data_IF_423856274262
#
_entry.id   IF_423856274262
#
_cell.length_a   1.000
_cell.length_b   1.000
_cell.length_c   1.000
_cell.angle_alpha   90.00
_cell.angle_beta   90.00
_cell.angle_gamma   90.00
#
_symmetry.space_group_name_H-M   'P 1'
#
loop_
_entity.id
_entity.type
_entity.pdbx_description
1 polymer ?
#
# COMPACT_ATOMS: atom_id res chain seq x y z
N UNK A 1 -6.47 -7.92 28.88
CA UNK A 1 -6.55 -7.14 28.11
C UNK A 1 -7.95 -7.13 27.69
N UNK A 2 -8.86 -6.44 27.22
CA UNK A 2 -10.50 -6.57 27.18
C UNK A 2 -10.44 -6.15 25.80
N UNK A 3 -11.34 -6.81 24.88
CA UNK A 3 -11.79 -6.49 23.62
C UNK A 3 -13.18 -6.44 22.79
N UNK A 4 -13.48 -5.22 22.21
CA UNK A 4 -14.60 -5.33 21.72
C UNK A 4 -14.29 -6.19 20.15
N UNK A 5 -15.63 -6.97 19.98
CA UNK A 5 -15.36 -7.81 18.58
C UNK A 5 -16.76 -7.16 17.86
N UNK A 6 -16.34 -6.93 16.53
CA UNK A 6 -17.48 -6.69 15.87
C UNK A 6 -17.38 -7.84 14.43
N UNK A 7 -17.95 -8.19 14.84
CA UNK A 7 -18.07 -9.63 13.47
C UNK A 7 -19.21 -8.97 12.37
N UNK A 8 -19.19 -9.46 11.01
CA UNK A 8 -20.05 -9.44 10.01
C UNK A 8 -19.85 -10.47 9.12
N UNK A 9 -21.13 -11.00 9.94
CA UNK A 9 -21.77 -12.20 8.78
C UNK A 9 -22.70 -11.71 7.42
N UNK A 10 -22.66 -12.98 7.02
CA UNK A 10 -23.89 -13.43 5.69
C UNK A 10 -24.72 -14.09 6.02
N UNK A 11 -26.04 -13.90 7.08
CA UNK A 11 -27.13 -14.92 7.14
C UNK A 11 -27.69 -14.42 7.93
N UNK A 12 -28.98 -15.08 8.21
CA UNK A 12 -30.38 -14.49 8.76
C UNK A 12 -30.46 -14.67 10.80
N UNK A 13 -29.30 -15.51 10.70
CA UNK A 13 -28.56 -15.54 12.47
C UNK A 13 -27.82 -15.91 12.20
N UNK A 14 -26.60 -15.45 13.68
CA UNK A 14 -24.98 -16.02 13.39
C UNK A 14 -25.11 -17.05 14.46
N UNK A 15 -24.49 -18.29 13.97
CA UNK A 15 -24.78 -19.68 14.71
C UNK A 15 -23.31 -19.20 15.62
N UNK A 16 -23.01 -18.02 15.71
CA UNK A 16 -21.60 -18.11 16.52
C UNK A 16 -21.83 -17.28 17.87
N UNK A 17 -23.07 -16.86 17.88
CA UNK A 17 -23.35 -15.82 19.06
C UNK A 17 -23.68 -16.88 19.86
N UNK A 18 -24.55 -18.02 19.91
CA UNK A 18 -24.63 -18.85 20.77
C UNK A 18 -23.16 -19.16 22.24
N UNK A 19 -22.23 -19.86 20.79
CA UNK A 19 -21.00 -20.40 20.92
C UNK A 19 -20.26 -19.31 22.18
N UNK A 20 -19.87 -17.46 21.44
CA UNK A 20 -19.53 -16.46 22.37
C UNK A 20 -20.10 -16.75 23.32
N UNK A 21 -21.29 -16.23 23.88
CA UNK A 21 -21.94 -16.08 24.74
C UNK A 21 -21.89 -16.62 26.02
N UNK A 22 -21.61 -17.60 25.56
CA UNK A 22 -21.40 -18.76 26.95
C UNK A 22 -20.13 -18.97 27.58
N UNK A 23 -19.12 -18.70 26.90
CA UNK A 23 -18.02 -19.09 27.36
C UNK A 23 -16.68 -17.92 27.48
N UNK A 24 -17.39 -16.90 27.26
CA UNK A 24 -16.22 -15.29 27.36
C UNK A 24 -17.51 -14.40 28.11
N UNK A 25 -16.49 -13.71 28.86
CA UNK A 25 -17.22 -12.29 29.12
C UNK A 25 -17.32 -11.17 29.08
N UNK A 26 -17.35 -11.54 27.61
CA UNK A 26 -16.79 -10.16 26.55
C UNK A 26 -18.32 -10.10 25.65
N UNK A 27 -18.40 -8.86 25.39
CA UNK A 27 -19.45 -7.82 24.84
C UNK A 27 -18.86 -8.23 23.37
N UNK A 28 -19.86 -8.92 22.69
CA UNK A 28 -19.80 -8.84 20.79
C UNK A 28 -20.83 -8.02 20.73
N UNK A 29 -21.14 -6.95 19.76
CA UNK A 29 -21.62 -6.20 19.08
C UNK A 29 -21.52 -6.80 17.86
N UNK A 30 -22.48 -7.23 17.86
CA UNK A 30 -23.30 -7.06 15.77
C UNK A 30 -23.48 -5.76 15.18
N UNK A 31 -22.89 -6.20 14.18
CA UNK A 31 -23.22 -4.97 12.99
C UNK A 31 -24.12 -5.81 12.39
N UNK A 32 -25.44 -6.06 12.45
CA UNK A 32 -26.30 -6.53 11.46
C UNK A 32 -26.69 -5.61 10.18
N UNK A 33 -26.20 -6.41 8.53
CA UNK A 33 -26.55 -6.35 7.94
C UNK A 33 -25.47 -6.18 6.33
N UNK A 34 -25.66 -7.21 5.71
CA UNK A 34 -25.10 -7.30 4.33
C UNK A 34 -24.14 -6.41 3.76
N UNK A 35 -23.50 -7.28 2.70
CA UNK A 35 -22.00 -7.18 2.37
C UNK A 35 -21.44 -5.60 3.01
N UNK A 36 -20.08 -6.07 2.71
CA UNK A 36 -19.64 -4.63 3.33
C UNK A 36 -19.43 -3.45 2.29
N UNK A 37 -19.85 -3.98 1.29
CA UNK A 37 -19.42 -2.88 -0.03
C UNK A 37 -19.58 -1.65 -0.13
N UNK A 38 -20.71 -0.74 0.24
CA UNK A 38 -21.10 0.54 0.38
C UNK A 38 -21.98 1.29 1.42
N UNK A 39 -22.84 -0.04 2.50
CA UNK A 39 -23.54 0.79 3.30
C UNK A 39 -23.13 0.60 4.51
N UNK A 40 -22.18 -0.17 4.39
CA UNK A 40 -21.52 -0.92 5.80
C UNK A 40 -20.84 0.14 6.74
N UNK A 41 -20.03 0.96 5.71
CA UNK A 41 -19.10 2.17 6.19
C UNK A 41 -19.70 3.16 7.40
N UNK A 42 -20.84 3.91 6.85
CA UNK A 42 -21.77 4.32 7.94
C UNK A 42 -22.00 3.69 9.17
N UNK A 43 -22.35 2.47 9.23
CA UNK A 43 -22.72 1.35 10.31
C UNK A 43 -21.65 0.99 11.52
N UNK A 44 -20.05 0.92 10.65
CA UNK A 44 -18.85 0.86 11.37
C UNK A 44 -18.58 1.94 11.87
N UNK A 45 -18.84 3.24 11.13
CA UNK A 45 -18.42 4.45 12.16
C UNK A 45 -19.47 4.97 12.88
N UNK A 46 -20.96 4.36 13.20
CA UNK A 46 -21.51 5.03 13.62
C UNK A 46 -20.98 3.93 14.96
N UNK A 47 -21.00 2.78 14.34
CA UNK A 47 -20.45 1.76 16.03
C UNK A 47 -19.13 2.17 16.60
N UNK A 48 -18.45 2.42 15.57
CA UNK A 48 -17.15 2.96 16.27
C UNK A 48 -17.24 4.33 17.09
N UNK A 49 -17.69 5.17 16.76
CA UNK A 49 -18.72 6.30 17.44
C UNK A 49 -18.89 6.18 18.86
N UNK A 50 -19.91 5.24 18.99
CA UNK A 50 -20.67 4.69 19.82
C UNK A 50 -19.91 3.65 21.04
N UNK A 51 -18.62 2.69 20.79
CA UNK A 51 -17.57 2.16 21.45
C UNK A 51 -16.83 3.23 21.74
N UNK A 52 -16.17 4.08 21.50
CA UNK A 52 -15.78 5.39 21.91
C UNK A 52 -16.11 6.20 23.18
N UNK A 53 -17.39 6.00 23.37
CA UNK A 53 -18.11 6.70 24.39
C UNK A 53 -17.86 5.67 25.46
N UNK A 54 -17.69 4.50 25.36
CA UNK A 54 -17.44 2.90 26.31
C UNK A 54 -15.81 2.63 26.50
N UNK A 55 -15.09 3.81 25.79
CA UNK A 55 -13.33 3.44 25.71
C UNK A 55 -12.78 2.95 27.16
N UNK A 56 -12.84 3.47 28.25
CA UNK A 56 -12.99 2.86 29.39
C UNK A 56 -12.98 1.50 29.66
N UNK A 57 -13.61 0.68 28.94
CA UNK A 57 -13.68 -1.06 29.23
C UNK A 57 -12.88 -1.78 28.23
N UNK A 58 -12.32 -1.04 26.98
CA UNK A 58 -11.75 -1.98 26.41
C UNK A 58 -10.37 -1.33 25.73
N UNK A 59 -9.73 -2.03 26.00
CA UNK A 59 -8.20 -2.12 25.18
C UNK A 59 -7.87 -1.69 23.68
N UNK A 60 -8.65 -2.75 23.14
CA UNK A 60 -8.50 -2.77 21.76
C UNK A 60 -10.05 -3.29 21.53
N UNK A 61 -10.38 -3.12 19.66
CA UNK A 61 -11.45 -3.57 18.68
C UNK A 61 -10.78 -4.75 17.91
N UNK A 62 -11.38 -5.43 17.86
CA UNK A 62 -11.33 -7.09 16.95
C UNK A 62 -12.45 -6.97 15.46
N UNK A 63 -11.83 -6.36 14.67
CA UNK A 63 -13.19 -6.37 13.33
C UNK A 63 -12.86 -7.57 12.57
N UNK A 64 -13.79 -8.17 11.99
CA UNK A 64 -13.71 -9.38 11.50
C UNK A 64 -14.75 -9.14 10.41
N UNK A 65 -13.79 -9.73 9.45
CA UNK A 65 -14.58 -9.23 7.75
C UNK A 65 -15.04 -10.97 7.62
N UNK A 66 -16.08 -10.73 6.76
CA UNK A 66 -16.58 -12.07 6.01
C UNK A 66 -15.03 -12.50 5.21
N UNK A 67 -15.29 -14.20 4.77
CA UNK A 67 -14.04 -14.46 3.72
C UNK A 67 -14.34 -14.54 2.71
N UNK A 68 -15.39 -13.38 2.18
CA UNK A 68 -15.22 -13.37 1.08
C UNK A 68 -15.25 -11.17 0.68
N UNK A 69 -14.79 -11.22 1.72
CA UNK A 69 -14.53 -9.58 1.83
C UNK A 69 -13.63 -8.55 1.42
N UNK A 70 -14.02 -8.06 0.60
CA UNK A 70 -12.76 -7.32 0.31
C UNK A 70 -12.20 -6.00 1.55
N UNK A 71 -11.02 -6.18 2.03
CA UNK A 71 -10.43 -5.34 3.41
C UNK A 71 -10.70 -3.75 3.18
N UNK A 72 -10.50 -3.51 1.65
CA UNK A 72 -10.20 -1.92 1.36
C UNK A 72 -11.18 -1.19 2.67
N UNK A 73 -12.21 -1.13 2.09
CA UNK A 73 -13.42 -0.40 2.85
C UNK A 73 -13.31 -0.05 3.78
N UNK A 74 -12.77 -1.38 5.21
CA UNK A 74 -12.78 -1.17 6.37
C UNK A 74 -11.21 -0.61 6.87
N UNK A 75 -10.36 -1.15 6.27
CA UNK A 75 -9.25 -0.39 6.05
C UNK A 75 -9.07 1.29 6.02
N UNK A 76 -10.07 1.96 4.96
CA UNK A 76 -10.11 3.49 4.74
C UNK A 76 -10.99 3.91 5.51
N UNK A 77 -11.93 2.92 6.22
CA UNK A 77 -12.39 3.79 7.07
C UNK A 77 -11.71 4.80 8.00
N UNK A 78 -10.87 4.11 8.47
CA UNK A 78 -9.51 4.84 9.48
C UNK A 78 -8.64 6.08 9.06
N UNK A 79 -9.06 6.23 7.91
CA UNK A 79 -7.65 6.94 6.83
C UNK A 79 -8.74 8.33 6.62
N UNK A 80 -10.45 7.95 6.74
CA UNK A 80 -10.97 8.75 5.57
C UNK A 80 -11.96 9.82 6.72
N UNK A 81 -12.37 9.03 7.72
CA UNK A 81 -13.45 9.70 9.02
C UNK A 81 -12.76 10.41 9.78
N UNK A 82 -12.32 11.77 9.72
CA UNK A 82 -12.08 12.67 10.61
C UNK A 82 -12.33 11.99 12.52
N UNK A 83 -13.00 11.89 12.62
CA UNK A 83 -13.79 11.07 14.00
C UNK A 83 -13.09 10.30 14.92
N UNK A 84 -13.01 9.38 13.54
CA UNK A 84 -12.47 8.08 13.74
C UNK A 84 -10.85 8.02 13.94
N UNK A 85 -10.45 8.52 12.91
CA UNK A 85 -8.87 8.53 12.56
C UNK A 85 -8.23 9.54 14.03
N UNK A 86 -8.82 10.49 14.47
CA UNK A 86 -8.68 11.10 15.36
C UNK A 86 -8.50 10.24 17.26
N UNK A 87 -9.27 9.34 16.65
CA UNK A 87 -9.32 8.68 18.19
C UNK A 87 -8.77 7.12 17.98
N UNK A 88 -8.78 6.50 16.95
CA UNK A 88 -8.55 5.02 16.56
C UNK A 88 -7.46 5.20 15.77
N UNK A 89 -6.52 3.88 16.05
CA UNK A 89 -5.40 3.86 14.92
C UNK A 89 -5.59 2.08 14.26
N UNK A 90 -5.35 1.50 13.24
CA UNK A 90 -5.27 0.33 13.38
C UNK A 90 -3.78 -0.24 13.55
N UNK A 91 -3.90 -1.03 14.31
CA UNK A 91 -2.96 -1.67 14.73
C UNK A 91 -2.38 -2.74 13.73
N UNK A 92 -2.78 -3.83 13.31
CA UNK A 92 -2.08 -4.34 12.30
C UNK A 92 -3.66 -5.25 11.15
N UNK A 93 -3.72 -5.45 10.26
CA UNK A 93 -4.62 -6.34 9.53
C UNK A 93 -3.92 -7.27 9.29
N UNK A 94 -4.83 -8.82 9.82
CA UNK A 94 -4.53 -10.10 9.81
C UNK A 94 -5.24 -10.78 8.80
N UNK A 95 -5.17 -11.49 8.15
CA UNK A 95 -4.94 -12.19 6.67
C UNK A 95 -5.30 -13.94 7.44
N UNK A 96 -6.31 -14.57 7.63
CA UNK A 96 -6.17 -16.15 8.20
C UNK A 96 -6.27 -16.79 6.72
N UNK A 97 -5.01 -17.72 6.60
CA UNK A 97 -5.20 -18.65 4.91
C UNK A 97 -5.31 -19.97 5.61
N UNK A 98 -5.84 -20.53 4.58
CA UNK A 98 -6.21 -22.61 4.62
C UNK A 98 -4.98 -22.76 4.09
N UNK A 99 -4.09 -23.36 4.28
CA UNK A 99 -2.69 -23.57 4.11
C UNK A 99 -3.16 -25.00 2.86
N UNK A 100 -4.35 -25.76 3.15
CA UNK A 100 -4.28 -26.38 2.00
C UNK A 100 -5.64 -26.44 0.94
N UNK A 101 -6.22 -25.26 0.93
CA UNK A 101 -7.05 -24.97 -0.31
C UNK A 101 -6.61 -23.15 -0.94
N UNK A 102 -5.62 -22.33 0.31
CA UNK A 102 -5.00 -21.31 -0.53
C UNK A 102 -4.33 -21.36 -2.03
N UNK A 103 -3.44 -22.41 -2.33
CA UNK A 103 -3.24 -22.47 -3.72
C UNK A 103 -3.82 -22.56 -4.69
N UNK A 104 -4.98 -23.35 -5.00
CA UNK A 104 -6.12 -23.02 -5.47
C UNK A 104 -7.09 -22.16 -5.52
N UNK A 105 -7.18 -21.76 -4.61
CA UNK A 105 -7.81 -20.09 -4.25
C UNK A 105 -7.31 -18.86 -4.81
N UNK A 106 -5.79 -18.67 -5.03
CA UNK A 106 -5.24 -17.93 -5.45
C UNK A 106 -5.14 -17.92 -7.05
N UNK A 107 -5.07 -18.97 -7.38
CA UNK A 107 -5.06 -20.12 -9.11
C UNK A 107 -6.50 -19.86 -9.73
N UNK A 108 -7.71 -19.51 -8.98
CA UNK A 108 -8.97 -19.48 -9.46
C UNK A 108 -9.41 -18.01 -10.25
N UNK A 109 -9.50 -18.11 -11.56
CA UNK A 109 -9.79 -17.54 -12.65
C UNK A 109 -10.95 -17.07 -12.73
N UNK A 110 -11.09 -15.47 -12.47
CA UNK A 110 -12.65 -14.80 -11.63
C UNK A 110 -12.72 -14.38 -13.42
N UNK A 111 -14.59 -14.05 -13.84
CA UNK A 111 -14.55 -13.22 -14.75
C UNK A 111 -14.24 -12.62 -15.07
N UNK A 112 -14.26 -11.57 -16.29
CA UNK A 112 -13.62 -10.08 -16.78
C UNK A 112 -14.21 -9.10 -16.04
N UNK A 113 -13.91 -8.18 -15.02
CA UNK A 113 -14.02 -7.54 -13.89
C UNK A 113 -14.40 -8.01 -12.57
N UNK A 114 -13.94 -9.11 -11.99
CA UNK A 114 -14.26 -9.55 -10.99
C UNK A 114 -12.72 -9.89 -10.19
N UNK A 115 -12.54 -9.19 -9.29
CA UNK A 115 -11.40 -9.20 -8.42
C UNK A 115 -11.79 -11.55 -7.50
N UNK A 116 -10.43 -11.60 -7.96
CA UNK A 116 -10.27 -12.48 -6.95
C UNK A 116 -9.94 -12.13 -5.05
N UNK A 117 -10.52 -12.71 -4.20
CA UNK A 117 -10.85 -11.95 -2.93
C UNK A 117 -9.87 -12.38 -2.42
N UNK A 118 -9.53 -13.59 -2.14
CA UNK A 118 -8.26 -14.65 -1.81
C UNK A 118 -6.84 -13.68 -2.15
N UNK A 119 -6.33 -13.37 -3.64
CA UNK A 119 -4.94 -12.65 -3.76
C UNK A 119 -5.25 -11.01 -2.89
N UNK A 120 -6.70 -10.63 -3.23
CA UNK A 120 -7.23 -9.05 -2.37
C UNK A 120 -6.64 -8.66 -0.79
N UNK A 121 -6.96 -10.41 0.14
CA UNK A 121 -7.08 -10.48 1.52
C UNK A 121 -5.52 -10.56 1.85
N UNK A 122 -4.94 -11.57 0.92
CA UNK A 122 -3.42 -11.37 1.24
C UNK A 122 -2.53 -10.30 0.71
N UNK A 123 -2.73 -9.69 -0.15
CA UNK A 123 -2.33 -8.38 -0.86
C UNK A 123 -2.64 -7.00 0.23
N UNK A 124 -3.28 -7.02 1.40
CA UNK A 124 -3.65 -6.25 2.13
C UNK A 124 -3.33 -6.72 3.91
N UNK A 125 -2.91 -8.13 3.54
CA UNK A 125 -1.92 -8.37 5.16
C UNK A 125 -0.86 -7.66 6.09
N UNK A 126 -0.84 -7.02 6.47
CA UNK A 126 0.48 -7.39 7.30
C UNK A 126 0.92 -8.64 7.98
N UNK A 127 0.08 -9.49 8.49
CA UNK A 127 0.14 -10.65 9.00
C UNK A 127 -0.61 -12.12 8.30
N UNK A 128 -0.35 -12.53 7.93
CA UNK A 128 -0.75 -14.00 7.99
C UNK A 128 -0.75 -14.86 8.35
N UNK A 129 -1.64 -15.78 9.08
CA UNK A 129 -2.37 -17.11 10.01
C UNK A 129 -2.00 -17.99 8.96
N UNK A 130 -0.89 -18.72 8.59
CA UNK A 130 -1.14 -19.87 7.89
C UNK A 130 -1.66 -20.94 8.60
N UNK A 131 -2.95 -21.30 8.68
CA UNK A 131 -3.92 -21.96 9.48
C UNK A 131 -4.16 -23.40 8.83
N UNK A 132 -4.47 -24.86 9.51
CA UNK A 132 -4.37 -25.68 8.87
C UNK A 132 -3.37 -26.48 8.42
N UNK A 133 -1.88 -26.23 9.02
CA UNK A 133 -0.90 -26.81 8.77
C UNK A 133 -0.39 -28.21 8.69
N UNK A 134 -1.22 -29.11 9.36
CA UNK A 134 -1.63 -30.43 9.58
C UNK A 134 -2.44 -30.81 8.30
N UNK A 135 -2.97 -30.22 7.56
CA UNK A 135 -3.31 -30.42 6.25
C UNK A 135 -2.81 -30.64 5.24
N UNK A 136 -1.24 -29.85 5.10
CA UNK A 136 -0.36 -30.12 4.43
C UNK A 136 0.56 -30.84 4.16
N UNK A 137 1.77 -30.73 2.84
CA UNK A 137 3.08 -31.08 3.54
C UNK A 137 3.95 -30.16 3.48
N UNK A 138 5.40 -30.56 3.99
CA UNK A 138 6.33 -29.50 4.37
C UNK A 138 6.74 -28.40 3.28
N UNK A 139 7.07 -29.49 1.98
CA UNK A 139 6.98 -28.79 0.45
C UNK A 139 6.05 -28.39 0.07
N UNK A 140 4.67 -28.63 0.53
CA UNK A 140 3.22 -27.75 0.24
C UNK A 140 3.24 -26.37 0.84
N UNK A 141 3.44 -26.18 2.02
CA UNK A 141 4.01 -25.37 3.16
C UNK A 141 4.69 -24.50 2.56
N UNK A 142 6.17 -24.56 2.01
CA UNK A 142 7.11 -24.17 1.40
C UNK A 142 6.41 -22.81 0.22
N UNK A 143 5.80 -23.79 -0.75
CA UNK A 143 5.48 -23.28 -1.70
C UNK A 143 4.22 -22.24 -2.07
N UNK A 144 2.97 -22.13 -0.36
CA UNK A 144 2.19 -21.63 -0.27
C UNK A 144 3.05 -20.25 0.65
N UNK A 145 4.14 -20.13 1.24
CA UNK A 145 5.05 -19.18 1.38
C UNK A 145 5.16 -18.17 0.81
N UNK A 146 6.27 -18.73 -0.51
CA UNK A 146 6.62 -18.74 -1.57
C UNK A 146 5.52 -17.80 -2.48
N UNK A 147 4.46 -18.03 -2.69
CA UNK A 147 3.46 -17.10 -3.40
C UNK A 147 2.58 -16.24 -3.06
N UNK A 148 2.53 -16.49 -1.19
CA UNK A 148 2.14 -15.59 -0.47
C UNK A 148 3.53 -14.11 -0.68
N UNK A 149 4.19 -14.67 -0.53
CA UNK A 149 5.59 -13.93 -0.49
C UNK A 149 5.71 -12.82 -2.06
N UNK A 150 5.00 -13.55 -3.11
CA UNK A 150 5.78 -12.83 -4.17
C UNK A 150 4.30 -11.51 -4.41
N UNK A 151 2.85 -12.14 -3.83
CA UNK A 151 1.95 -11.15 -3.84
C UNK A 151 2.13 -10.14 -2.91
N UNK A 152 2.40 -10.37 -1.61
CA UNK A 152 2.43 -9.40 -0.73
C UNK A 152 4.35 -10.07 0.09
N UNK A 153 5.23 -9.33 -0.47
CA UNK A 153 6.40 -9.85 -0.04
C UNK A 153 6.66 -9.08 2.04
N UNK A 154 5.59 -8.22 2.36
CA UNK A 154 5.82 -7.47 3.20
C UNK A 154 4.99 -7.79 4.50
N UNK A 155 3.89 -8.74 4.21
CA UNK A 155 2.96 -9.58 4.92
C UNK A 155 4.06 -10.67 5.88
N UNK A 156 4.25 -10.56 7.26
CA UNK A 156 4.82 -11.84 8.14
C UNK A 156 3.99 -12.55 8.02
N UNK A 157 4.51 -13.84 7.73
CA UNK A 157 3.74 -15.45 8.15
C UNK A 157 3.81 -15.98 9.04
N UNK A 158 2.90 -16.57 9.98
CA UNK A 158 2.94 -17.16 11.17
C UNK A 158 2.47 -18.89 10.84
N UNK A 159 2.61 -19.73 11.34
CA UNK A 159 1.93 -21.23 10.82
C UNK A 159 1.38 -21.38 12.16
N UNK A 160 0.05 -21.85 12.22
CA UNK A 160 -0.51 -22.35 13.26
C UNK A 160 -1.99 -23.45 12.35
N UNK A 161 -2.08 -24.27 13.91
CA UNK A 161 -2.88 -25.29 14.01
C UNK A 161 -4.56 -25.33 14.69
N UNK A 162 -5.36 -25.15 14.36
CA UNK A 162 -6.71 -24.70 14.74
C UNK A 162 -6.98 -23.72 15.70
N UNK A 163 -6.24 -22.47 14.45
CA UNK A 163 -6.66 -21.20 15.29
C UNK A 163 -5.23 -20.56 16.42
N UNK A 164 -4.57 -21.64 17.18
CA UNK A 164 -3.64 -21.68 18.18
C UNK A 164 -2.75 -21.18 18.22
N UNK A 165 -2.50 -19.89 18.30
CA UNK A 165 -1.12 -18.58 18.39
C UNK A 165 -1.26 -17.98 19.55
N UNK A 166 -0.21 -17.49 20.09
CA UNK A 166 -0.18 -16.73 21.68
C UNK A 166 -0.51 -15.19 20.89
N UNK A 167 -1.79 -14.94 21.91
CA UNK A 167 -2.66 -13.77 21.65
C UNK A 167 -1.70 -12.14 21.52
N UNK A 168 -0.06 -12.32 21.85
CA UNK A 168 1.22 -11.62 21.61
C UNK A 168 1.75 -11.34 20.60
N UNK A 169 1.05 -12.39 20.12
CA UNK A 169 2.14 -11.97 18.39
C UNK A 169 0.39 -11.85 17.43
N UNK A 170 -0.59 -11.22 17.90
CA UNK A 170 -1.90 -10.65 17.03
C UNK A 170 -1.87 -9.51 17.43
N UNK A 171 -1.04 -9.12 18.83
CA UNK A 171 -1.74 -7.58 19.46
C UNK A 171 -0.81 -6.76 19.65
N UNK A 172 -1.06 -5.44 19.58
CA UNK A 172 0.37 -4.53 19.65
C UNK A 172 1.38 -4.54 18.85
N UNK A 173 1.24 -4.88 17.48
CA UNK A 173 2.41 -5.14 16.83
C UNK A 173 2.45 -3.98 15.87
N UNK A 174 1.76 -3.08 15.83
CA UNK A 174 1.92 -1.72 15.45
C UNK A 174 2.61 -1.80 13.82
N UNK A 175 1.74 -2.67 12.83
CA UNK A 175 2.44 -2.62 11.37
C UNK A 175 2.04 -2.06 11.02
N UNK A 176 1.43 -0.62 11.46
CA UNK A 176 1.46 0.90 10.76
C UNK A 176 2.46 1.76 11.11
N UNK A 177 3.40 1.20 12.22
CA UNK A 177 4.68 2.17 12.78
C UNK A 177 5.73 1.62 12.13
N UNK A 178 7.05 2.75 12.41
CA UNK A 178 8.49 2.61 11.53
C UNK A 178 9.04 1.11 11.50
N UNK A 179 8.88 0.55 13.10
CA UNK A 179 9.71 -0.34 13.22
C UNK A 179 9.23 -1.90 12.71
N UNK A 180 8.03 -1.91 12.10
CA UNK A 180 7.99 -2.77 11.25
C UNK A 180 8.02 -2.64 9.56
N UNK A 181 7.99 -1.67 9.47
CA UNK A 181 8.48 -0.91 7.83
C UNK A 181 10.00 -1.60 7.59
N UNK A 182 10.88 -1.48 8.61
CA UNK A 182 12.29 -1.83 8.65
C UNK A 182 12.26 -3.67 8.68
N UNK A 183 11.42 -4.41 9.25
CA UNK A 183 11.45 -5.42 9.29
C UNK A 183 11.47 -6.37 8.05
N UNK A 184 11.43 -5.36 6.56
CA UNK A 184 11.17 -6.23 5.35
C UNK A 184 12.13 -6.74 5.21
N UNK A 185 12.46 -8.38 4.91
CA UNK A 185 13.65 -9.30 4.41
C UNK A 185 14.48 -8.36 2.99
N UNK A 186 15.52 -7.95 3.52
CA UNK A 186 16.22 -7.70 2.80
C UNK A 186 16.86 -8.24 1.43
N UNK A 187 16.86 -9.81 1.39
CA UNK A 187 17.02 -10.93 0.27
C UNK A 187 15.85 -10.83 -0.66
N UNK A 188 14.42 -10.69 -0.48
CA UNK A 188 13.43 -10.07 -1.12
C UNK A 188 13.41 -9.06 -2.78
N UNK A 189 14.40 -8.04 -1.61
CA UNK A 189 14.24 -7.12 -2.41
C UNK A 189 15.49 -6.70 -3.55
N UNK A 190 16.47 -7.80 -3.46
CA UNK A 190 17.68 -7.13 -4.73
C UNK A 190 17.30 -8.65 -5.30
N UNK A 191 16.36 -9.19 -5.68
CA UNK A 191 15.69 -10.05 -6.83
C UNK A 191 15.36 -9.39 -8.15
N UNK A 192 16.11 -8.76 -9.19
CA UNK A 192 15.80 -8.76 -10.83
C UNK A 192 15.29 -9.60 -11.16
N UNK A 193 14.18 -10.37 -10.61
CA UNK A 193 12.93 -11.54 -11.02
C UNK A 193 12.01 -11.01 -11.89
N UNK A 194 11.70 -10.45 -12.37
CA UNK A 194 10.34 -9.71 -13.25
C UNK A 194 9.81 -11.54 -13.35
N UNK A 195 8.83 -11.33 -11.84
CA UNK A 195 8.29 -12.85 -12.35
C UNK A 195 6.68 -12.35 -12.78
N UNK A 196 6.73 -12.10 -13.93
CA UNK A 196 5.14 -12.52 -14.72
C UNK A 196 4.48 -13.73 -14.01
N UNK A 197 3.50 -13.31 -13.07
CA UNK A 197 2.52 -14.38 -12.72
C UNK A 197 1.21 -14.44 -13.79
N UNK A 198 0.40 -15.48 -14.09
CA UNK A 198 -0.57 -15.18 -15.08
C UNK A 198 -1.63 -14.38 -14.02
N UNK A 199 -1.40 -13.73 -12.84
CA UNK A 199 -2.13 -12.85 -11.98
C UNK A 199 -2.13 -11.39 -12.54
N UNK A 200 -2.69 -10.62 -12.70
CA UNK A 200 -2.72 -9.21 -12.94
C UNK A 200 -2.22 -8.25 -11.80
N UNK A 201 -1.80 -8.75 -10.58
CA UNK A 201 -0.92 -8.82 -9.31
C UNK A 201 -0.31 -8.53 -9.24
N UNK A 202 0.57 -7.55 -8.94
CA UNK A 202 2.14 -7.69 -8.56
C UNK A 202 2.44 -7.03 -7.92
N UNK A 203 4.02 -6.57 -6.78
CA UNK A 203 4.53 -6.06 -6.13
C UNK A 203 5.74 -5.67 -6.69
N UNK A 204 6.11 -4.31 -6.71
CA UNK A 204 7.12 -3.87 -7.11
C UNK A 204 8.03 -3.31 -5.58
N UNK A 205 9.08 -3.55 -5.71
CA UNK A 205 9.94 -2.96 -4.71
C UNK A 205 11.15 -2.09 -5.12
N UNK A 206 11.76 -1.06 -4.40
CA UNK A 206 12.32 0.46 -4.99
C UNK A 206 12.94 0.02 -3.89
N UNK A 207 14.45 -0.14 -3.91
CA UNK A 207 15.55 0.64 -3.00
C UNK A 207 16.63 1.91 -3.30
N UNK A 208 16.92 2.95 -2.81
CA UNK A 208 17.91 3.68 -2.97
C UNK A 208 18.68 4.22 -2.01
N UNK A 209 19.69 4.54 -2.26
CA UNK A 209 20.72 5.68 -1.05
C UNK A 209 20.50 6.52 -1.27
N UNK A 210 20.82 7.52 -0.31
CA UNK A 210 20.71 9.07 -0.65
C UNK A 210 19.68 9.16 0.23
N UNK A 211 18.76 10.91 -0.60
CA UNK A 211 17.97 11.80 0.31
C UNK A 211 17.48 11.47 -0.95
N UNK A 212 15.89 11.72 -0.99
CA UNK A 212 15.09 12.03 -1.80
C UNK A 212 14.26 13.64 -1.50
N UNK A 213 13.71 14.08 -2.10
CA UNK A 213 12.97 15.43 -2.79
C UNK A 213 11.75 14.82 -2.07
N UNK A 214 11.00 15.60 -0.87
CA UNK A 214 9.73 15.44 -0.47
C UNK A 214 9.00 15.66 -1.39
N UNK A 215 8.86 17.20 -1.73
CA UNK A 215 8.00 17.95 -2.67
C UNK A 215 7.29 16.70 -4.43
N UNK A 216 8.75 16.60 -4.64
CA UNK A 216 8.57 15.74 -6.27
C UNK A 216 8.02 14.77 -6.12
N UNK A 217 8.45 14.00 -4.61
CA UNK A 217 7.82 12.48 -4.42
C UNK A 217 5.93 12.76 -4.06
N UNK A 218 5.82 13.63 -3.14
CA UNK A 218 4.43 13.88 -2.82
C UNK A 218 3.97 14.57 -4.67
N UNK A 219 3.94 15.26 -5.06
CA UNK A 219 3.60 15.70 -6.55
C UNK A 219 2.96 14.27 -6.92
N UNK A 220 4.48 13.90 -7.42
CA UNK A 220 4.33 12.56 -7.96
C UNK A 220 3.71 11.49 -7.45
N UNK A 221 3.62 10.95 -6.29
CA UNK A 221 2.54 9.83 -5.94
C UNK A 221 1.33 10.57 -5.81
N UNK A 222 0.64 11.70 -5.31
CA UNK A 222 -0.56 12.64 -5.78
C UNK A 222 -1.01 11.87 -7.35
N UNK A 223 -0.36 12.51 -8.11
CA UNK A 223 -1.10 12.06 -9.57
C UNK A 223 -0.83 10.82 -9.70
N UNK A 224 -0.13 9.96 -9.66
CA UNK A 224 -0.48 8.40 -9.33
C UNK A 224 -1.15 8.18 -8.91
N UNK A 225 -1.71 8.36 -7.39
CA UNK A 225 -2.95 7.84 -7.27
C UNK A 225 -4.10 8.48 -7.69
N UNK A 226 -4.35 10.13 -7.99
CA UNK A 226 -5.32 10.50 -9.01
C UNK A 226 -5.54 9.21 -10.52
N UNK A 227 -4.54 8.59 -11.04
CA UNK A 227 -4.52 8.87 -11.97
C UNK A 227 -4.93 6.74 -12.17
N UNK A 228 -3.87 6.17 -11.40
CA UNK A 228 -4.38 4.82 -10.90
C UNK A 228 -4.59 3.98 -9.72
N UNK A 229 -4.74 5.14 -9.20
CA UNK A 229 -5.07 4.60 -7.34
C UNK A 229 -6.32 3.48 -6.78
N UNK A 230 -7.00 2.64 -8.01
CA UNK A 230 -8.04 1.67 -8.13
C UNK A 230 -7.11 0.71 -8.36
N UNK A 231 -6.20 0.66 -8.68
CA UNK A 231 -5.09 -0.36 -9.23
C UNK A 231 -3.87 -0.76 -7.96
N UNK A 232 -3.68 0.37 -6.87
CA UNK A 232 -2.83 0.39 -6.02
C UNK A 232 -4.09 -0.14 -4.81
N UNK A 233 -2.93 -1.29 -4.47
CA UNK A 233 -3.87 -2.38 -3.10
C UNK A 233 -3.15 -1.93 -2.19
N UNK A 234 -1.69 -1.61 -1.55
CA UNK A 234 -1.34 -1.37 -0.48
C UNK A 234 0.31 -0.54 -0.98
N UNK A 235 0.59 -0.21 -0.14
CA UNK A 235 2.28 0.78 -0.64
C UNK A 235 2.78 1.10 0.78
N UNK A 236 3.91 0.75 1.14
CA UNK A 236 4.80 1.11 2.34
C UNK A 236 6.45 1.80 1.80
N UNK A 237 6.85 2.85 2.84
CA UNK A 237 7.67 3.04 2.33
C UNK A 237 9.01 3.63 3.86
N UNK A 238 9.71 3.84 3.45
CA UNK A 238 10.58 4.51 4.37
C UNK A 238 11.62 5.01 3.80
N UNK A 239 11.22 6.63 4.02
CA UNK A 239 12.18 7.48 2.87
C UNK A 239 13.65 8.24 3.94
N UNK A 240 14.08 8.49 3.37
CA UNK A 240 15.46 9.43 3.56
C UNK A 240 15.40 10.77 3.06
N UNK A 241 14.76 12.00 3.59
CA UNK A 241 14.08 13.26 3.18
C UNK A 241 15.29 14.16 3.04
N UNK A 242 15.74 14.95 2.05
CA UNK A 242 16.41 15.81 2.10
C UNK A 242 16.27 17.10 3.56
N UNK A 243 17.11 17.30 4.14
CA UNK A 243 16.83 18.49 5.35
C UNK A 243 16.31 17.88 6.31
N UNK A 244 16.13 16.48 6.23
CA UNK A 244 15.32 15.98 7.64
C UNK A 244 16.18 14.94 8.22
N UNK A 245 16.43 14.55 9.62
CA UNK A 245 16.79 13.60 10.09
C UNK A 245 16.24 12.26 10.63
N UNK A 246 15.12 12.65 10.35
CA UNK A 246 14.20 11.99 11.06
C UNK A 246 13.47 10.96 9.32
N UNK A 247 13.23 9.41 9.47
CA UNK A 247 12.55 8.67 8.89
C UNK A 247 11.64 9.09 8.66
N UNK A 248 10.99 9.45 7.27
CA UNK A 248 9.79 9.66 6.95
C UNK A 248 9.37 7.82 6.43
N UNK A 249 8.08 7.79 7.47
CA UNK A 249 7.32 6.74 7.58
C UNK A 249 5.95 6.71 6.17
N UNK A 250 6.31 6.16 5.38
CA UNK A 250 4.94 6.31 4.21
C UNK A 250 3.97 5.01 3.86
N UNK A 251 3.00 5.59 3.72
CA UNK A 251 1.91 3.61 3.45
C UNK A 251 0.64 4.69 3.46
N UNK A 252 0.25 3.62 2.17
CA UNK A 252 -1.20 3.71 1.74
C UNK A 252 -1.87 2.71 1.42
N UNK A 253 -3.25 2.74 1.16
CA UNK A 253 -4.53 1.71 1.08
C UNK A 253 -5.55 2.59 0.13
N UNK A 254 -5.23 1.86 -1.22
CA UNK A 254 -5.99 2.32 -2.58
C UNK A 254 -5.52 3.82 -2.83
N UNK A 255 -6.72 4.60 -3.09
CA UNK A 255 -6.30 6.25 -3.13
C UNK A 255 -5.69 7.26 -2.27
N UNK A 256 -5.68 6.46 -0.56
CA UNK A 256 -5.98 7.20 0.55
C UNK A 256 -3.98 6.95 0.89
N UNK A 257 -3.05 8.13 1.38
CA UNK A 257 -1.74 7.43 1.87
C UNK A 257 -2.33 8.65 3.08
N UNK A 258 -0.93 8.50 3.83
CA UNK A 258 -0.35 8.99 4.83
C UNK A 258 1.07 8.67 5.05
N UNK A 259 1.62 9.64 5.78
CA UNK A 259 3.11 9.86 5.93
C UNK A 259 3.40 10.29 7.27
N UNK A 260 4.34 10.24 8.13
CA UNK A 260 5.13 10.55 9.23
C UNK A 260 6.64 10.48 9.19
N UNK A 261 7.02 11.87 9.98
CA UNK A 261 8.09 11.32 10.19
C UNK A 261 8.49 10.86 11.93
N UNK A 262 9.31 9.51 11.68
CA UNK A 262 9.39 8.87 13.13
C UNK A 262 10.91 8.38 13.11
N UNK A 263 11.19 8.35 14.30
CA UNK A 263 12.48 7.33 14.40
C UNK A 263 13.83 8.15 14.00
N UNK A 264 15.02 8.66 14.58
CA UNK A 264 16.42 8.76 13.92
C UNK A 264 16.73 8.04 12.83
N UNK A 265 17.70 8.54 11.96
CA UNK A 265 18.33 7.75 11.39
C UNK A 265 19.99 7.76 12.19
N UNK A 266 20.73 6.33 12.02
CA UNK A 266 21.92 6.22 12.50
C UNK A 266 22.67 7.64 12.52
N UNK A 267 23.11 8.40 13.26
CA UNK A 267 24.10 9.78 13.81
C UNK A 267 25.46 9.77 12.95
N UNK A 268 25.81 8.27 12.78
CA UNK A 268 27.35 8.07 12.20
C UNK A 268 27.17 7.44 11.09
N UNK A 269 25.72 7.50 10.62
CA UNK A 269 25.30 6.74 9.16
C UNK A 269 25.60 7.82 8.19
N UNK A 270 26.56 8.34 7.24
CA UNK A 270 25.90 9.14 6.38
C UNK A 270 24.88 9.22 5.69
N UNK A 271 24.77 10.52 5.11
CA UNK A 271 23.36 10.87 4.12
C UNK A 271 23.37 9.95 2.70
N UNK A 272 24.59 9.95 2.43
CA UNK A 272 24.34 9.35 0.99
C UNK A 272 24.08 7.69 1.69
N UNK A 273 24.28 7.31 2.72
CA UNK A 273 24.11 5.85 2.74
C UNK A 273 22.73 5.27 3.33
N UNK A 274 22.19 6.56 3.82
CA UNK A 274 20.64 6.16 3.87
C UNK A 274 19.86 5.86 3.13
N UNK A 275 18.99 4.79 3.19
CA UNK A 275 18.45 4.00 2.49
C UNK A 275 17.16 3.80 2.46
N UNK A 276 16.23 4.55 1.33
CA UNK A 276 15.15 4.74 0.87
C UNK A 276 14.44 3.12 0.48
N UNK A 277 13.26 2.93 1.21
CA UNK A 277 12.97 1.18 0.60
C UNK A 277 11.26 2.10 0.08
N UNK A 278 10.65 1.26 -0.62
CA UNK A 278 9.18 1.93 -1.29
C UNK A 278 8.83 0.22 -2.07
N UNK A 279 7.54 0.10 -1.37
CA UNK A 279 7.05 -0.98 -1.95
C UNK A 279 5.36 -1.18 -2.17
N UNK A 280 5.40 -0.97 -3.44
CA UNK A 280 3.83 -0.94 -4.12
C UNK A 280 3.29 -2.59 -4.27
N UNK A 281 2.03 -2.88 -3.70
CA UNK A 281 1.48 -3.78 -4.12
C UNK A 281 0.05 -3.25 -5.17
N UNK A 282 -0.40 -4.25 -6.18
CA UNK A 282 -1.19 -3.77 -6.76
C UNK A 282 -1.39 -4.47 -8.39
N UNK A 283 -2.84 -4.36 -9.19
CA UNK A 283 -3.14 -4.89 -9.80
C UNK A 283 -2.71 -4.27 -11.26
N UNK A 284 -2.16 -4.70 -12.48
CA UNK A 284 -1.47 -3.82 -13.96
C UNK A 284 -0.33 -3.26 -13.76
N UNK A 285 0.36 -3.04 -12.62
CA UNK A 285 1.46 -2.40 -12.35
C UNK A 285 2.49 -1.64 -13.71
N UNK A 286 2.47 -1.27 -13.52
CA UNK A 286 4.14 -0.58 -14.26
C UNK A 286 5.23 -0.73 -13.55
N UNK A 287 5.72 -1.69 -13.71
CA UNK A 287 7.17 -1.50 -12.56
C UNK A 287 8.07 -0.64 -13.20
N UNK A 288 8.31 -0.39 -14.80
CA UNK A 288 9.23 0.36 -14.70
C UNK A 288 9.02 1.70 -14.28
N UNK A 289 7.75 2.44 -14.54
CA UNK A 289 7.35 3.50 -14.32
C UNK A 289 7.42 3.68 -12.90
N UNK A 290 7.04 2.87 -12.06
CA UNK A 290 7.04 3.51 -10.57
C UNK A 290 8.54 3.01 -10.37
N UNK A 291 9.47 2.19 -10.69
CA UNK A 291 10.82 2.40 -10.21
C UNK A 291 11.63 3.48 -10.55
N UNK A 292 11.05 3.71 -11.83
CA UNK A 292 12.13 5.18 -12.43
C UNK A 292 11.32 6.10 -12.20
N UNK A 293 9.92 6.41 -11.54
CA UNK A 293 9.83 7.40 -11.28
C UNK A 293 9.76 7.70 -9.51
N UNK A 294 10.16 6.88 -8.89
CA UNK A 294 10.73 6.98 -7.45
C UNK A 294 12.21 7.49 -7.95
N UNK A 295 12.93 6.87 -8.39
CA UNK A 295 14.47 6.90 -8.77
C UNK A 295 14.74 8.72 -9.17
N UNK A 296 13.84 9.32 -9.78
CA UNK A 296 13.56 10.78 -10.50
C UNK A 296 13.10 11.13 -8.94
N UNK A 297 13.16 11.15 -8.05
CA UNK A 297 12.73 11.73 -7.11
C UNK A 297 14.01 12.10 -6.54
N UNK A 298 15.39 11.19 -6.26
CA UNK A 298 16.68 11.46 -5.67
C UNK A 298 17.14 12.79 -5.73
N UNK A 299 17.93 13.63 -4.83
CA UNK A 299 18.39 14.28 -4.48
C UNK A 299 19.59 14.14 -5.37
N UNK A 300 20.38 12.87 -5.70
CA UNK A 300 21.60 12.61 -6.76
C UNK A 300 20.82 12.39 -8.07
N UNK A 301 19.70 12.50 -8.36
CA UNK A 301 19.26 12.45 -9.77
C UNK A 301 19.56 13.68 -10.91
N UNK A 302 20.33 13.73 -11.74
CA UNK A 302 20.51 15.26 -12.61
C UNK A 302 19.28 14.85 -13.57
N UNK A 303 18.36 16.46 -13.30
CA UNK A 303 17.58 16.92 -14.87
C UNK A 303 18.29 16.57 -15.91
N UNK A 304 17.53 15.92 -16.89
CA UNK A 304 18.20 16.04 -18.20
C UNK A 304 17.78 16.98 -19.49
N UNK A 305 16.82 18.10 -19.29
CA UNK A 305 16.67 18.90 -20.02
C UNK A 305 17.43 20.47 -18.34
N UNK A 306 17.31 21.20 -19.34
CA UNK A 306 17.77 22.69 -18.80
C UNK A 306 16.87 23.88 -19.19
N UNK A 307 17.23 24.92 -18.66
CA UNK A 307 15.95 25.98 -19.49
C UNK A 307 16.22 26.57 -20.65
N UNK A 308 15.64 26.44 -21.15
CA UNK A 308 15.63 26.89 -22.62
C UNK A 308 15.40 25.95 -23.51
N UNK A 309 16.08 24.35 -22.89
CA UNK A 309 15.36 23.48 -23.84
C UNK A 309 14.43 23.24 -24.27
N UNK A 310 14.25 22.29 -26.04
CA UNK A 310 13.01 22.27 -26.35
C UNK A 310 12.99 20.91 -25.78
N UNK A 311 11.55 20.18 -25.54
CA UNK A 311 11.23 19.01 -25.15
C UNK A 311 9.42 19.00 -25.63
N UNK A 312 9.03 17.46 -25.31
CA UNK A 312 7.60 17.38 -25.42
C UNK A 312 7.11 17.12 -24.32
N UNK A 313 6.00 17.67 -23.52
CA UNK A 313 5.62 17.54 -22.05
C UNK A 313 4.13 16.96 -22.83
N UNK A 314 3.94 15.62 -21.75
CA UNK A 314 2.28 15.01 -21.65
C UNK A 314 1.53 16.06 -21.13
N UNK A 315 0.47 16.08 -21.60
CA UNK A 315 -0.35 16.46 -21.24
C UNK A 315 -1.76 16.33 -21.71
N UNK A 316 -2.10 15.04 -21.67
CA UNK A 316 -2.84 13.86 -22.50
C UNK A 316 -2.72 13.81 -23.52
N UNK A 317 -1.97 14.23 -24.39
CA UNK A 317 -0.97 13.93 -26.10
C UNK A 317 0.51 14.39 -25.61
N UNK A 318 1.55 13.84 -26.05
CA UNK A 318 2.74 15.01 -25.90
C UNK A 318 2.96 15.99 -27.02
N UNK A 319 2.94 17.45 -26.47
CA UNK A 319 2.81 18.52 -26.98
C UNK A 319 4.39 19.19 -27.07
N UNK A 320 5.16 19.74 -27.98
CA UNK A 320 6.40 20.21 -27.97
C UNK A 320 5.98 21.72 -27.01
N UNK A 321 7.45 21.82 -26.57
CA UNK A 321 7.38 22.92 -25.27
C UNK A 321 8.67 23.13 -24.96
N UNK A 322 8.84 24.79 -24.53
CA UNK A 322 9.96 24.77 -23.60
C UNK A 322 10.17 24.85 -22.45
N UNK A 323 11.45 24.52 -21.96
CA UNK A 323 11.51 24.75 -20.45
C UNK A 323 11.66 25.92 -20.21
N UNK A 324 11.20 25.93 -18.71
CA UNK A 324 11.35 27.91 -18.34
C UNK A 324 12.00 28.32 -17.26
N UNK A 325 10.98 26.71 -16.14
CA UNK A 325 11.86 26.55 -14.78
C UNK A 325 12.05 25.54 -14.63
N UNK A 326 13.12 24.79 -13.83
CA UNK A 326 13.94 23.55 -13.09
C UNK A 326 13.42 23.61 -11.50
N UNK A 327 13.13 22.50 -11.04
CA UNK A 327 12.67 22.27 -9.65
C UNK A 327 11.22 23.24 -9.29
N UNK A 328 11.03 23.67 -9.75
CA UNK A 328 9.59 24.43 -9.58
C UNK A 328 8.63 24.05 -8.51
N UNK A 329 8.83 23.99 -7.88
CA UNK A 329 7.57 23.82 -6.46
C UNK A 329 6.94 21.99 -6.83
N UNK A 330 7.98 21.13 -6.02
CA UNK A 330 7.55 19.91 -6.10
C UNK A 330 7.87 19.65 -7.48
N UNK A 331 8.05 19.94 -8.68
CA UNK A 331 8.03 19.65 -10.04
C UNK A 331 9.42 19.80 -10.43
N UNK A 332 9.91 18.57 -11.56
CA UNK A 332 11.41 18.61 -12.16
C UNK A 332 11.37 19.76 -13.27
N UNK A 333 10.17 19.93 -13.77
CA UNK A 333 10.10 20.97 -14.77
C UNK A 333 8.89 21.72 -15.24
N UNK A 334 9.10 23.46 -14.67
CA UNK A 334 7.77 23.93 -15.45
C UNK A 334 8.08 23.91 -17.31
N UNK A 335 7.08 23.80 -17.72
CA UNK A 335 7.35 23.89 -19.28
C UNK A 335 6.36 24.56 -20.34
N UNK A 336 6.62 25.75 -20.90
CA UNK A 336 5.67 26.20 -21.67
C UNK A 336 5.37 26.12 -23.17
N UNK A 337 4.44 25.21 -23.32
CA UNK A 337 3.90 24.92 -24.54
C UNK A 337 3.03 26.39 -25.18
N UNK A 338 3.42 26.38 -26.65
CA UNK A 338 2.89 27.44 -27.51
C UNK A 338 1.70 26.74 -28.22
N UNK A 339 0.53 27.01 -27.90
CA UNK A 339 -1.11 26.61 -28.15
C UNK A 339 -1.33 27.52 -29.05
N UNK A 340 -2.12 27.54 -30.06
CA UNK A 340 -3.00 27.91 -31.00
C UNK A 340 -4.12 29.43 -30.41
N UNK A 341 -4.41 28.90 -28.78
CA UNK A 341 -5.18 29.12 -28.08
C UNK A 341 -4.11 30.34 -26.74
N UNK A 342 -2.94 30.30 -27.22
CA UNK A 342 -2.05 31.18 -26.06
C UNK A 342 -1.36 30.21 -25.68
N UNK A 343 -0.21 30.79 -25.05
CA UNK A 343 0.87 29.96 -24.35
C UNK A 343 0.26 29.62 -22.97
N UNK A 344 0.68 28.17 -22.66
CA UNK A 344 -0.08 27.10 -21.64
C UNK A 344 1.52 27.21 -20.62
N UNK A 345 1.33 27.06 -19.29
CA UNK A 345 2.59 26.54 -18.68
C UNK A 345 1.77 24.91 -18.18
N UNK A 346 2.79 24.19 -18.47
CA UNK A 346 2.45 22.73 -17.63
C UNK A 346 3.73 22.44 -16.79
N UNK A 347 3.37 21.05 -16.08
CA UNK A 347 4.50 20.84 -14.83
C UNK A 347 4.77 19.37 -15.47
N UNK A 348 6.05 19.44 -14.93
CA UNK A 348 6.30 17.55 -14.87
C UNK A 348 7.01 17.36 -13.60
N UNK A 349 6.36 16.74 -13.39
CA UNK A 349 6.65 16.42 -11.70
C UNK A 349 7.48 15.64 -11.41
N UNK A 350 8.13 14.97 -12.41
CA UNK A 350 9.32 14.09 -12.37
C UNK A 350 10.15 14.18 -13.67
N UNK A 351 11.51 13.83 -13.93
CA UNK A 351 12.24 13.51 -15.51
C UNK A 351 12.08 12.18 -15.18
N UNK A 352 11.12 12.09 -16.66
CA UNK A 352 10.71 10.92 -16.97
C UNK A 352 10.16 10.70 -18.42
N UNK A 353 10.50 10.17 -18.96
CA UNK A 353 9.77 10.13 -20.31
C UNK A 353 8.18 10.04 -20.67
N UNK A 354 7.49 9.25 -19.42
CA UNK A 354 5.98 9.86 -19.25
C UNK A 354 5.50 11.12 -19.20
N UNK A 355 6.25 12.15 -18.54
CA UNK A 355 5.71 12.81 -18.46
C UNK A 355 6.45 14.22 -19.18
N UNK A 356 8.02 13.78 -19.81
CA UNK A 356 8.36 14.84 -20.83
C UNK A 356 9.60 14.00 -21.37
N UNK A 357 9.81 14.35 -22.39
CA UNK A 357 10.76 13.60 -23.50
C UNK A 357 11.80 14.48 -24.71
N UNK A 358 12.35 13.93 -24.88
CA UNK A 358 13.34 14.81 -26.17
C UNK A 358 12.09 14.85 -27.39
N UNK A 359 11.81 16.11 -28.16
CA UNK A 359 11.33 16.09 -29.24
C UNK A 359 11.77 15.13 -30.29
N UNK A 360 10.57 13.98 -31.07
CA UNK A 360 11.17 13.16 -31.70
C UNK A 360 11.96 13.25 -32.73
N UNK A 361 11.93 14.56 -33.29
CA UNK A 361 12.54 15.47 -34.52
C UNK A 361 14.22 15.08 -34.11
N UNK A 362 14.71 14.59 -33.36
CA UNK A 362 15.71 14.54 -32.69
C UNK A 362 16.14 13.29 -32.68
N UNK A 363 15.80 12.28 -32.48
CA UNK A 363 16.21 10.84 -32.92
C UNK A 363 16.40 10.34 -34.69
N UNK A 364 16.14 11.12 -35.66
CA UNK A 364 16.55 11.10 -37.28
C UNK A 364 17.92 11.28 -37.32
N UNK A 365 18.78 11.92 -36.53
CA UNK A 365 20.31 12.21 -36.35
C UNK A 365 20.77 11.50 -35.69
N UNK A 366 21.03 10.44 -35.62
CA UNK A 366 22.05 9.83 -34.48
C UNK A 366 21.74 8.15 -35.19
N UNK A 367 21.40 7.86 -36.03
CA UNK A 367 21.64 6.45 -36.91
C UNK A 367 23.28 6.36 -37.98
#
# INVERSE_FOLDING_TARGET
MKFAVIQNEFGEVGVDDKILSEEVAEEVIEVMNGCICCTVRGDLVTTLKKLYKRVEKFDGILIETTGLADPAPVVQTFFVDDDVKSKYRIDCVITVVDAKYILERLAEKKPEGVENEAVEQVCFADKVLLNKTDLSTPEGLVKIKEEIKKLNPTASITETRYGNIDPKELLNLQAFELKRVLDFDPEFLDEDQDHQHDSTVSSVAVKVKGNIYMDMLDTWVSKLIGQDGANLYRYKGVLAVKGKDKKFVFQGVGMMFGGRFEGDWDKDLPVEERESRFVFIGKNLDHNFLRNGFLACQVSHKLRFKVGDQVEANVGEFRKGTVIETMDDGNAYAIRIDDAKGPMEVWAPIDNDYYVRPPQDWILWTA
#
